data_IF_099833348379
#
_entry.id   IF_099833348379
#
_cell.length_a   1.000
_cell.length_b   1.000
_cell.length_c   1.000
_cell.angle_alpha   90.00
_cell.angle_beta   90.00
_cell.angle_gamma   90.00
#
_symmetry.space_group_name_H-M   'P 1'
#
loop_
_entity.id
_entity.type
_entity.pdbx_description
1 polymer ?
#
# COMPACT_ATOMS: atom_id res chain seq x y z
N UNK A 1 64.32 -18.61 58.68
CA UNK A 1 64.00 -18.79 57.69
C UNK A 1 62.87 -19.36 57.20
N UNK A 2 61.70 -19.21 57.52
CA UNK A 2 60.45 -20.49 57.36
C UNK A 2 60.17 -19.94 56.04
N UNK A 3 60.62 -20.19 54.59
CA UNK A 3 59.68 -20.02 53.34
C UNK A 3 58.48 -21.19 53.53
N UNK A 4 57.12 -20.60 53.27
CA UNK A 4 55.74 -21.80 52.44
C UNK A 4 56.13 -21.59 51.13
N UNK A 5 55.67 -22.12 50.46
CA UNK A 5 55.17 -22.60 49.15
C UNK A 5 53.98 -22.17 48.77
N UNK A 6 54.05 -20.97 48.26
CA UNK A 6 52.60 -20.52 47.46
C UNK A 6 52.08 -21.53 46.58
N UNK A 7 51.18 -22.21 46.86
CA UNK A 7 50.19 -22.88 45.82
C UNK A 7 49.46 -22.00 44.86
N UNK A 8 49.20 -22.26 43.86
CA UNK A 8 48.44 -21.37 42.94
C UNK A 8 47.01 -21.32 42.71
N UNK A 9 46.74 -20.59 42.66
CA UNK A 9 45.07 -20.50 42.52
C UNK A 9 44.07 -21.29 41.62
N UNK A 10 43.35 -22.17 41.78
CA UNK A 10 42.54 -22.68 41.38
C UNK A 10 41.65 -21.84 40.08
N UNK A 11 41.71 -22.29 38.62
CA UNK A 11 40.95 -21.43 37.77
C UNK A 11 39.94 -21.46 37.68
N UNK A 12 38.80 -20.26 37.99
CA UNK A 12 37.37 -20.31 38.20
C UNK A 12 36.70 -21.15 37.42
N UNK A 13 35.40 -21.48 37.78
CA UNK A 13 34.50 -22.01 37.17
C UNK A 13 34.32 -21.46 35.84
N UNK A 14 33.78 -21.75 34.31
CA UNK A 14 33.61 -21.01 32.95
C UNK A 14 32.44 -20.96 33.27
N UNK A 15 31.49 -19.52 32.98
CA UNK A 15 30.17 -19.50 33.17
C UNK A 15 29.28 -20.77 32.55
N UNK A 16 28.22 -20.65 32.70
CA UNK A 16 27.45 -22.11 31.80
C UNK A 16 27.05 -21.28 30.90
N UNK A 17 26.91 -22.28 29.88
CA UNK A 17 26.89 -22.18 28.68
C UNK A 17 25.63 -22.26 28.10
N UNK A 18 24.84 -20.94 28.70
CA UNK A 18 23.52 -21.22 28.42
C UNK A 18 23.42 -19.16 28.06
N UNK A 19 24.34 -18.53 27.45
CA UNK A 19 24.18 -17.39 27.14
C UNK A 19 24.00 -16.96 25.73
N UNK A 20 24.58 -18.21 24.93
CA UNK A 20 24.42 -18.00 23.55
C UNK A 20 23.48 -18.65 23.05
N UNK A 21 21.99 -18.22 23.43
CA UNK A 21 20.62 -18.43 22.84
C UNK A 21 21.07 -17.59 21.73
N UNK A 22 21.34 -17.46 20.58
CA UNK A 22 21.35 -17.68 19.04
C UNK A 22 20.72 -16.18 19.02
N UNK A 23 20.69 -14.78 18.50
CA UNK A 23 20.46 -14.01 18.03
C UNK A 23 20.07 -14.32 16.93
N UNK A 24 18.56 -15.12 17.32
CA UNK A 24 17.27 -15.77 15.99
C UNK A 24 17.19 -14.28 15.41
N UNK A 25 17.91 -13.56 14.40
CA UNK A 25 17.21 -12.53 13.41
C UNK A 25 16.71 -12.64 13.54
N UNK A 26 15.03 -11.76 13.69
CA UNK A 26 13.92 -12.36 14.31
C UNK A 26 13.37 -11.95 12.41
N UNK A 27 12.98 -12.70 11.54
CA UNK A 27 13.04 -12.76 10.27
C UNK A 27 11.71 -11.54 10.35
N UNK A 28 12.01 -10.44 10.03
CA UNK A 28 11.45 -9.32 9.94
C UNK A 28 10.47 -9.89 8.86
N UNK A 29 9.52 -9.95 8.68
CA UNK A 29 8.31 -10.40 8.07
C UNK A 29 8.12 -8.76 7.02
N UNK A 30 8.39 -9.26 5.86
CA UNK A 30 8.26 -8.26 4.63
C UNK A 30 6.54 -7.29 5.01
N UNK A 31 6.43 -6.82 5.15
CA UNK A 31 5.09 -5.47 4.84
C UNK A 31 4.47 -5.44 3.81
N UNK A 32 3.90 -6.28 3.28
CA UNK A 32 2.94 -6.12 1.78
C UNK A 32 2.19 -4.93 1.65
N UNK A 33 1.79 -4.12 2.35
CA UNK A 33 1.04 -3.62 2.46
C UNK A 33 1.68 -2.08 2.26
N UNK A 34 2.42 -1.68 1.17
CA UNK A 34 2.92 -0.85 0.91
C UNK A 34 2.09 0.33 0.03
N UNK A 35 2.67 1.32 0.31
CA UNK A 35 2.30 2.63 -0.78
C UNK A 35 2.60 1.58 -2.12
N UNK A 36 1.75 2.12 -3.71
CA UNK A 36 2.13 1.68 -4.98
C UNK A 36 1.56 0.15 -5.04
N UNK A 37 1.23 -0.36 -4.01
CA UNK A 37 0.55 -2.07 -3.73
C UNK A 37 -1.06 -1.74 -4.31
N UNK A 38 -1.62 -2.82 -5.55
CA UNK A 38 -2.64 -2.51 -6.20
C UNK A 38 -3.62 -3.75 -5.05
N UNK A 39 -4.75 -3.11 -4.52
CA UNK A 39 -5.95 -3.85 -3.89
C UNK A 39 -7.06 -3.95 -4.63
N UNK A 40 -7.97 -4.74 -3.61
CA UNK A 40 -9.56 -4.98 -4.32
C UNK A 40 -9.95 -4.45 -3.22
N UNK A 41 -10.90 -3.32 -2.98
CA UNK A 41 -11.74 -3.37 -1.91
C UNK A 41 -13.00 -4.53 -1.95
N UNK A 42 -13.24 -4.89 -0.99
CA UNK A 42 -13.98 -5.79 -0.42
C UNK A 42 -15.84 -5.38 -0.27
N UNK A 43 -15.73 -4.36 0.65
CA UNK A 43 -17.00 -3.92 1.26
C UNK A 43 -17.19 -2.21 0.71
N UNK A 44 -18.48 -1.83 1.09
CA UNK A 44 -18.96 -0.46 0.95
C UNK A 44 -19.34 0.00 -0.66
N UNK A 45 -19.48 1.33 -1.22
CA UNK A 45 -20.10 1.62 -2.46
C UNK A 45 -18.97 1.40 -3.52
N UNK A 46 -17.89 0.86 -2.84
CA UNK A 46 -16.57 0.73 -4.25
C UNK A 46 -16.68 -0.51 -4.25
N UNK A 47 -17.22 -1.62 -3.59
CA UNK A 47 -16.71 -3.28 -3.36
C UNK A 47 -16.48 -4.01 -5.12
N UNK A 48 -15.41 -4.80 -4.52
CA UNK A 48 -14.75 -5.37 -6.29
C UNK A 48 -14.34 -3.83 -6.98
N UNK A 49 -14.22 -3.17 -6.76
CA UNK A 49 -13.21 -2.05 -7.57
C UNK A 49 -11.56 -2.28 -7.05
N UNK A 50 -10.82 -2.30 -8.23
CA UNK A 50 -9.76 -2.20 -8.02
C UNK A 50 -9.12 -0.45 -7.37
N UNK A 51 -7.86 -0.82 -6.73
CA UNK A 51 -7.45 1.01 -6.20
C UNK A 51 -5.89 0.39 -6.10
N UNK A 52 -5.27 1.59 -5.40
CA UNK A 52 -3.83 1.43 -4.95
C UNK A 52 -3.66 2.07 -4.14
N UNK A 53 -2.87 1.67 -3.34
CA UNK A 53 -2.32 1.87 -1.96
C UNK A 53 -1.61 3.33 -2.44
N UNK A 54 -2.18 4.78 -1.06
CA UNK A 54 -1.46 6.16 -1.72
C UNK A 54 -0.87 5.87 -0.40
N UNK A 55 -1.07 6.07 0.64
CA UNK A 55 -0.70 6.24 1.94
C UNK A 55 -0.98 4.86 3.32
N UNK A 56 -0.67 4.32 3.79
CA UNK A 56 -0.34 3.58 4.72
C UNK A 56 -0.46 4.14 6.25
N UNK A 57 -1.60 3.75 6.90
CA UNK A 57 -1.34 4.63 8.33
C UNK A 57 -1.53 2.76 9.53
N UNK A 58 -0.30 2.57 9.69
CA UNK A 58 -0.56 1.45 10.47
C UNK A 58 -0.52 0.89 11.79
N UNK A 59 -0.40 2.08 12.72
CA UNK A 59 -0.96 2.55 13.97
C UNK A 59 -2.06 2.82 14.40
N UNK A 60 -2.75 3.05 13.39
CA UNK A 60 -4.20 3.89 13.83
C UNK A 60 -3.55 5.16 13.41
N UNK A 61 -5.17 6.20 13.78
CA UNK A 61 -4.53 8.12 14.08
C UNK A 61 -5.82 7.93 14.92
N UNK A 62 -5.70 9.43 16.10
CA UNK A 62 -6.91 9.64 16.79
C UNK A 62 -8.01 9.39 16.80
N UNK A 63 -8.20 9.71 15.46
CA UNK A 63 -9.93 9.27 15.12
C UNK A 63 -9.78 7.53 14.82
N UNK A 64 -9.08 7.08 13.99
CA UNK A 64 -9.19 5.95 13.95
C UNK A 64 -7.99 4.99 14.39
N UNK A 65 -8.60 4.44 15.26
CA UNK A 65 -7.50 3.49 16.27
C UNK A 65 -6.95 2.19 15.42
N UNK A 66 -7.54 1.88 14.61
CA UNK A 66 -7.31 0.79 13.87
C UNK A 66 -6.58 1.03 12.71
N UNK A 67 -5.45 -0.15 12.47
CA UNK A 67 -4.81 0.05 10.80
C UNK A 67 -5.62 0.45 9.93
N UNK A 68 -5.43 0.81 8.95
CA UNK A 68 -5.96 1.64 7.62
C UNK A 68 -5.39 2.35 7.03
N UNK A 69 -5.33 2.52 5.44
CA UNK A 69 -5.08 3.23 4.25
C UNK A 69 -5.90 4.10 3.73
N UNK A 70 -4.94 4.93 2.74
CA UNK A 70 -5.74 6.02 1.79
C UNK A 70 -5.63 5.25 0.60
N UNK A 71 -6.43 5.30 -0.21
CA UNK A 71 -6.68 4.24 -1.43
C UNK A 71 -7.17 5.07 -2.75
N UNK A 72 -6.74 5.20 -3.54
CA UNK A 72 -6.87 5.78 -4.97
C UNK A 72 -7.57 4.67 -5.96
N UNK A 73 -8.56 4.68 -6.28
CA UNK A 73 -9.39 3.39 -7.13
C UNK A 73 -9.76 3.67 -8.40
N UNK A 74 -10.26 2.54 -9.41
CA UNK A 74 -11.67 3.39 -10.19
C UNK A 74 -12.80 2.80 -9.91
N UNK A 75 -13.34 4.23 -9.93
CA UNK A 75 -15.10 4.08 -10.09
C UNK A 75 -15.46 3.49 -11.16
N UNK A 76 -15.21 4.00 -12.33
CA UNK A 76 -15.23 3.78 -13.80
C UNK A 76 -14.53 3.46 -14.26
N UNK A 77 -14.22 2.01 -14.64
CA UNK A 77 -13.37 1.61 -15.77
C UNK A 77 -13.38 2.17 -16.94
N UNK A 78 -11.88 1.96 -17.65
CA UNK A 78 -12.22 2.47 -19.25
C UNK A 78 -12.80 1.37 -19.83
N UNK A 79 -13.30 1.65 -21.46
CA UNK A 79 -14.11 0.44 -21.80
C UNK A 79 -13.04 0.14 -22.73
N UNK A 80 -13.01 -1.50 -23.25
CA UNK A 80 -12.74 -1.80 -24.63
C UNK A 80 -13.07 -0.79 -25.59
N UNK A 81 -11.98 -0.30 -26.32
CA UNK A 81 -11.84 0.19 -27.17
C UNK A 81 -11.56 -0.77 -28.57
N UNK A 82 -12.14 -0.98 -29.43
CA UNK A 82 -12.03 -1.54 -31.00
C UNK A 82 -11.05 -0.61 -32.13
N UNK A 83 -10.46 -1.09 -32.87
CA UNK A 83 -10.12 -0.29 -33.91
C UNK A 83 -11.27 0.29 -35.07
N UNK A 84 -12.43 -0.11 -35.15
CA UNK A 84 -13.14 0.49 -36.10
C UNK A 84 -13.78 1.72 -35.20
N UNK A 85 -13.65 2.59 -33.90
CA UNK A 85 -14.15 3.10 -32.99
C UNK A 85 -13.52 4.34 -33.76
N UNK A 86 -14.38 5.87 -33.85
CA UNK A 86 -13.89 7.10 -34.27
C UNK A 86 -13.40 7.14 -32.86
N UNK A 87 -12.31 8.53 -33.18
CA UNK A 87 -11.39 9.18 -32.19
C UNK A 87 -12.58 9.75 -31.42
N UNK A 88 -13.33 10.26 -31.47
CA UNK A 88 -14.59 10.32 -30.28
C UNK A 88 -15.18 9.64 -29.73
N UNK A 89 -15.50 8.28 -29.79
CA UNK A 89 -15.85 7.20 -29.51
C UNK A 89 -14.65 6.58 -29.07
N UNK A 90 -13.30 6.54 -28.72
CA UNK A 90 -12.39 6.21 -28.36
C UNK A 90 -12.09 7.40 -27.15
N UNK A 91 -12.15 8.48 -27.21
CA UNK A 91 -11.73 9.41 -26.05
C UNK A 91 -12.92 9.08 -25.07
N UNK A 92 -14.09 8.88 -25.57
CA UNK A 92 -15.70 8.78 -24.35
C UNK A 92 -15.18 7.64 -23.64
N UNK A 93 -14.69 5.90 -24.33
CA UNK A 93 -14.30 4.95 -23.55
C UNK A 93 -13.20 5.10 -22.72
N UNK A 94 -11.82 5.97 -23.24
CA UNK A 94 -10.81 5.44 -22.69
C UNK A 94 -11.28 6.55 -21.10
N UNK A 95 -11.84 7.48 -20.73
CA UNK A 95 -12.48 7.83 -19.46
C UNK A 95 -12.24 7.06 -18.74
N UNK A 96 -11.71 8.16 -17.90
CA UNK A 96 -11.78 7.16 -15.95
C UNK A 96 -12.70 7.81 -15.29
N UNK A 97 -13.32 7.01 -13.99
CA UNK A 97 -13.46 8.05 -13.07
C UNK A 97 -12.51 7.61 -12.06
N UNK A 98 -12.38 8.31 -10.93
CA UNK A 98 -11.45 7.81 -10.09
C UNK A 98 -12.19 8.67 -8.60
N UNK A 99 -11.67 7.59 -7.50
CA UNK A 99 -12.17 7.84 -5.74
C UNK A 99 -11.44 7.78 -5.22
N UNK A 100 -11.08 8.45 -3.94
CA UNK A 100 -10.65 8.65 -2.56
C UNK A 100 -11.46 8.19 -2.01
N UNK A 101 -10.55 7.32 -0.93
CA UNK A 101 -11.29 6.77 0.67
C UNK A 101 -9.79 6.15 1.50
N UNK A 102 -10.21 6.58 2.73
CA UNK A 102 -9.92 5.75 3.76
C UNK A 102 -10.54 4.67 3.80
N UNK A 103 -9.62 3.66 4.13
CA UNK A 103 -10.23 2.01 4.36
C UNK A 103 -9.64 0.91 5.04
N UNK A 104 -10.10 0.92 6.02
CA UNK A 104 -10.09 -0.77 7.19
C UNK A 104 -9.29 -1.63 6.19
N UNK A 105 -7.63 -2.23 6.98
CA UNK A 105 -7.34 -3.22 6.09
C UNK A 105 -8.40 -4.57 5.82
N UNK A 106 -9.06 -4.65 6.99
CA UNK A 106 -9.66 -5.88 7.18
C UNK A 106 -10.90 -5.79 5.77
N UNK A 107 -11.31 -4.61 5.42
CA UNK A 107 -11.94 -4.54 3.73
C UNK A 107 -11.35 -4.24 2.73
N UNK A 108 -9.66 -5.04 2.69
CA UNK A 108 -9.20 -4.82 1.44
C UNK A 108 -8.95 -6.46 1.07
N UNK A 109 -8.78 -6.50 0.20
CA UNK A 109 -7.56 -7.88 -0.40
C UNK A 109 -6.66 -7.18 -1.18
N UNK A 110 -5.68 -7.79 -0.48
CA UNK A 110 -4.39 -6.94 -0.95
C UNK A 110 -3.96 -7.89 -2.28
N UNK A 111 -2.97 -7.67 -3.14
CA UNK A 111 -3.10 -8.39 -4.64
C UNK A 111 -1.77 -8.36 -4.69
N UNK A 112 -1.12 -9.29 -5.39
CA UNK A 112 0.30 -9.29 -5.59
C UNK A 112 0.89 -8.23 -6.97
N UNK A 113 0.14 -7.32 -7.62
CA UNK A 113 0.27 -6.83 -8.39
C UNK A 113 0.57 -5.22 -7.92
N UNK A 114 1.85 -4.34 -8.24
CA UNK A 114 1.64 -2.90 -7.74
C UNK A 114 1.59 -2.34 -8.96
N UNK A 115 1.22 -0.83 -8.89
CA UNK A 115 0.93 -0.10 -9.63
C UNK A 115 2.19 1.12 -9.45
N UNK A 116 3.10 1.26 -10.04
CA UNK A 116 3.98 2.52 -9.98
C UNK A 116 3.30 3.33 -10.72
N UNK A 117 2.53 4.53 -10.31
CA UNK A 117 1.96 5.74 -10.58
C UNK A 117 2.59 6.95 -8.88
N UNK A 118 3.27 7.51 -9.63
CA UNK A 118 3.59 8.94 -8.74
C UNK A 118 2.04 9.99 -8.26
N UNK A 119 1.51 9.11 -7.01
CA UNK A 119 0.66 9.62 -6.77
C UNK A 119 1.14 10.44 -5.05
N UNK A 120 2.10 11.20 -5.37
CA UNK A 120 2.97 12.10 -3.93
C UNK A 120 2.11 12.88 -3.82
N UNK A 121 1.42 13.74 -4.66
CA UNK A 121 0.58 14.84 -4.74
C UNK A 121 -0.64 14.77 -3.27
N UNK A 122 -0.89 13.66 -4.15
CA UNK A 122 -2.41 13.37 -3.03
C UNK A 122 -2.16 12.37 -2.21
N UNK A 123 -0.73 11.70 -1.65
CA UNK A 123 -0.59 11.40 -0.47
C UNK A 123 -0.22 12.38 0.36
N UNK A 124 0.46 13.96 0.04
CA UNK A 124 1.36 14.87 1.17
C UNK A 124 -0.59 15.81 1.54
N UNK A 125 -1.06 15.55 0.54
CA UNK A 125 -2.36 16.43 1.08
C UNK A 125 -3.47 15.73 1.84
N UNK A 126 -3.19 14.79 2.34
CA UNK A 126 -3.98 13.74 3.18
C UNK A 126 -3.61 12.99 4.57
N UNK A 127 -4.01 13.13 5.59
CA UNK A 127 -5.79 12.81 5.70
C UNK A 127 -6.89 13.84 5.70
N UNK A 128 -6.38 14.91 5.91
CA UNK A 128 -6.71 16.58 5.69
C UNK A 128 -7.49 17.04 4.00
N UNK A 129 -7.06 16.62 3.08
CA UNK A 129 -7.68 16.35 1.85
C UNK A 129 -9.05 15.91 1.59
N UNK A 130 -9.56 14.59 2.59
CA UNK A 130 -10.86 14.20 2.78
C UNK A 130 -11.67 14.57 3.40
N UNK A 131 -11.59 15.79 4.02
CA UNK A 131 -12.65 16.49 5.26
C UNK A 131 -13.24 17.54 4.32
N UNK A 132 -12.50 18.13 3.62
CA UNK A 132 -12.66 18.98 2.33
C UNK A 132 -13.11 18.89 1.06
N UNK A 133 -14.85 19.38 0.89
CA UNK A 133 -14.93 18.70 -0.58
C UNK A 133 -14.10 19.15 -1.83
N UNK A 134 -13.63 20.05 -1.81
CA UNK A 134 -13.05 20.97 -2.92
C UNK A 134 -11.42 20.21 -2.99
N UNK A 135 -10.91 20.32 -1.79
CA UNK A 135 -9.35 19.70 -1.55
C UNK A 135 -9.60 17.87 -2.25
N UNK A 136 -10.71 17.22 -1.86
CA UNK A 136 -10.81 15.89 -2.32
C UNK A 136 -11.32 15.96 -3.46
N UNK A 137 -11.70 16.56 -4.34
CA UNK A 137 -12.20 17.14 -5.79
C UNK A 137 -10.87 17.36 -6.40
N UNK A 138 -10.02 18.38 -5.98
CA UNK A 138 -8.76 18.51 -6.67
C UNK A 138 -7.64 17.22 -6.70
N UNK A 139 -7.87 16.35 -5.07
CA UNK A 139 -6.63 14.94 -5.20
C UNK A 139 -7.42 14.53 -6.57
N UNK A 140 -8.64 13.80 -6.40
CA UNK A 140 -9.38 12.83 -7.06
C UNK A 140 -8.76 13.72 -8.85
N UNK A 141 -8.69 14.59 -8.95
CA UNK A 141 -8.48 15.20 -10.41
C UNK A 141 -6.91 15.09 -10.89
N UNK A 142 -6.11 15.06 -9.93
CA UNK A 142 -4.87 14.85 -10.42
C UNK A 142 -4.54 13.42 -10.11
N UNK A 143 -5.22 12.44 -9.61
CA UNK A 143 -4.95 10.85 -9.14
C UNK A 143 -6.28 10.50 -10.69
N UNK A 144 -6.56 10.98 -11.16
CA UNK A 144 -7.13 10.55 -12.67
C UNK A 144 -6.63 11.31 -13.30
N UNK A 145 -5.73 12.34 -13.77
CA UNK A 145 -4.84 12.55 -15.06
C UNK A 145 -3.85 11.74 -15.14
N UNK A 146 -3.23 11.26 -13.85
CA UNK A 146 -2.17 9.97 -13.77
C UNK A 146 -2.65 8.59 -13.98
N UNK A 147 -4.05 8.32 -13.37
CA UNK A 147 -4.49 7.14 -13.85
C UNK A 147 -5.06 6.90 -15.34
N UNK A 148 -5.31 8.23 -16.02
CA UNK A 148 -5.26 8.18 -17.48
C UNK A 148 -4.47 8.24 -18.36
N UNK A 149 -3.06 8.72 -17.90
CA UNK A 149 -2.32 8.83 -18.53
C UNK A 149 -1.38 7.00 -18.58
N UNK A 150 -1.44 6.58 -17.56
CA UNK A 150 -0.86 5.22 -17.42
C UNK A 150 -2.16 4.28 -18.24
N UNK A 151 -2.95 4.63 -17.93
CA UNK A 151 -3.98 3.65 -19.25
C UNK A 151 -3.48 4.32 -20.44
N UNK A 152 -2.99 4.83 -21.01
CA UNK A 152 -2.65 5.35 -22.50
C UNK A 152 -1.72 4.52 -23.08
N UNK A 153 -0.71 4.71 -21.98
CA UNK A 153 0.55 3.52 -22.11
C UNK A 153 0.12 1.95 -22.49
N UNK A 154 -0.92 1.55 -21.64
CA UNK A 154 -1.21 -0.14 -22.19
C UNK A 154 -0.44 -0.66 -20.93
N UNK A 155 0.04 -0.20 -20.18
CA UNK A 155 0.75 -0.65 -18.88
C UNK A 155 -0.45 -1.24 -18.27
N UNK A 156 0.04 -2.23 -16.92
CA UNK A 156 -0.96 -2.75 -15.76
C UNK A 156 -2.05 -2.99 -16.34
N UNK A 157 -2.71 -3.95 -17.48
CA UNK A 157 -3.77 -4.06 -18.46
C UNK A 157 -4.68 -4.84 -17.43
N UNK A 158 -3.84 -5.64 -15.81
CA UNK A 158 -4.86 -5.93 -14.88
C UNK A 158 -5.97 -4.98 -13.83
N UNK A 159 -5.16 -4.27 -13.74
CA UNK A 159 -5.70 -2.65 -13.17
C UNK A 159 -6.93 -2.49 -13.75
N UNK A 160 -6.61 -1.75 -15.34
CA UNK A 160 -7.65 -1.36 -15.56
C UNK A 160 -8.91 -1.90 -16.41
N UNK A 161 -8.83 -2.96 -16.07
CA UNK A 161 -9.71 -4.17 -16.75
C UNK A 161 -10.98 -4.32 -15.59
N UNK A 162 -12.22 -4.62 -15.70
CA UNK A 162 -12.73 -4.79 -14.35
C UNK A 162 -12.55 -6.08 -13.92
N UNK A 163 -12.86 -6.34 -12.70
CA UNK A 163 -13.40 -7.65 -12.24
C UNK A 163 -14.30 -8.33 -12.22
N UNK A 164 -14.29 -9.53 -13.06
CA UNK A 164 -15.70 -10.45 -12.84
C UNK A 164 -15.90 -11.05 -11.75
N UNK A 165 -17.14 -11.05 -11.20
CA UNK A 165 -17.54 -11.92 -10.16
C UNK A 165 -18.81 -11.94 -9.91
#
# INVERSE_FOLDING_TARGET
PSHSPQTPPLPSPNPPAAAQRSSRKEAKMVKFLKPGKAVILLQGRYAGKKAVIVRVFEEGTRDRPYGHCLVAGLAKYPKKVIRKDSAKKTAKKSRVKVFLKLVNFTHLMPTRYTLDVDLKEVASGAPDSLTSKDKKVGAAKAAKAKLEERFKTGKNRWFFTKLRF
#
